data_IF_870040352982
#
_entry.id   IF_870040352982
#
_cell.length_a   1.000
_cell.length_b   1.000
_cell.length_c   1.000
_cell.angle_alpha   90.00
_cell.angle_beta   90.00
_cell.angle_gamma   90.00
#
_symmetry.space_group_name_H-M   'P 1'
#
loop_
_entity.id
_entity.type
_entity.pdbx_description
1 polymer ?
#
# COMPACT_ATOMS: atom_id res chain seq x y z
N UNK A 1 16.63 -32.85 5.36
CA UNK A 1 15.19 -33.66 6.14
C UNK A 1 14.40 -32.43 5.57
N UNK A 2 13.23 -33.16 5.97
CA UNK A 2 12.00 -32.17 5.72
C UNK A 2 10.97 -31.69 7.24
N UNK A 3 10.71 -30.56 7.34
CA UNK A 3 10.89 -29.90 8.12
C UNK A 3 8.94 -29.58 8.63
N UNK A 4 7.87 -29.67 8.91
CA UNK A 4 6.67 -29.39 8.72
C UNK A 4 6.46 -27.84 9.51
N UNK A 5 6.11 -27.09 8.41
CA UNK A 5 5.83 -25.41 8.91
C UNK A 5 4.32 -24.91 8.79
N UNK A 6 3.51 -25.86 9.15
CA UNK A 6 2.19 -25.98 9.51
C UNK A 6 1.81 -24.63 10.48
N UNK A 7 2.41 -24.65 11.81
CA UNK A 7 2.40 -23.31 12.69
C UNK A 7 1.15 -23.83 12.83
N UNK A 8 0.49 -22.10 13.18
CA UNK A 8 -0.77 -22.22 13.44
C UNK A 8 -1.81 -21.27 12.16
N UNK A 9 -1.55 -22.64 11.45
CA UNK A 9 -2.79 -22.22 9.71
C UNK A 9 -3.73 -23.22 10.40
N UNK A 10 -5.11 -22.67 10.17
CA UNK A 10 -6.08 -23.25 10.53
C UNK A 10 -6.33 -24.74 9.76
N UNK A 11 -6.65 -25.26 10.26
CA UNK A 11 -6.53 -27.28 9.78
C UNK A 11 -7.81 -27.16 8.67
N UNK A 12 -8.89 -26.21 8.78
CA UNK A 12 -9.70 -26.22 7.45
C UNK A 12 -9.06 -25.43 6.16
N UNK A 13 -8.06 -24.72 6.49
CA UNK A 13 -7.38 -23.85 5.51
C UNK A 13 -6.54 -24.57 4.60
N UNK A 14 -7.13 -25.61 3.64
CA UNK A 14 -6.58 -26.03 2.26
C UNK A 14 -5.75 -25.32 1.95
N UNK A 15 -3.94 -25.17 1.81
CA UNK A 15 -3.09 -24.58 0.89
C UNK A 15 -3.24 -25.33 -0.20
N UNK A 16 -3.59 -24.35 -1.62
CA UNK A 16 -3.17 -24.25 -2.58
C UNK A 16 -1.73 -23.96 -3.73
N UNK A 17 -1.75 -23.04 -2.89
CA UNK A 17 -0.02 -22.44 -3.15
C UNK A 17 0.85 -21.88 -2.29
N UNK A 18 2.32 -21.93 -2.05
CA UNK A 18 3.05 -21.15 -1.43
C UNK A 18 4.22 -20.86 -2.13
N UNK A 19 4.77 -19.40 -1.49
CA UNK A 19 5.94 -18.75 -2.27
C UNK A 19 6.59 -18.05 -1.67
N UNK A 20 7.92 -18.29 -1.50
CA UNK A 20 8.80 -17.49 -0.48
C UNK A 20 8.96 -16.17 -1.05
N UNK A 21 8.78 -15.19 -0.08
CA UNK A 21 9.59 -14.13 -0.84
C UNK A 21 10.68 -13.83 -1.25
N UNK A 22 11.13 -13.71 -2.39
CA UNK A 22 12.26 -12.86 -3.53
C UNK A 22 13.27 -12.39 -2.52
N UNK A 23 12.84 -11.30 -1.69
CA UNK A 23 13.74 -10.58 -0.72
C UNK A 23 14.15 -10.85 0.32
N UNK A 24 12.90 -11.29 1.05
CA UNK A 24 13.45 -11.73 2.64
C UNK A 24 12.55 -13.29 2.60
N UNK A 25 13.78 -14.33 3.20
CA UNK A 25 13.26 -15.91 2.58
C UNK A 25 12.44 -15.87 4.30
N UNK A 26 12.25 -15.58 5.17
CA UNK A 26 11.52 -15.48 6.27
C UNK A 26 10.26 -15.02 6.36
N UNK A 27 9.71 -14.62 4.94
CA UNK A 27 8.93 -13.90 4.85
C UNK A 27 7.95 -14.88 3.44
N UNK A 28 6.95 -15.84 3.90
CA UNK A 28 6.70 -16.91 3.32
C UNK A 28 4.95 -16.65 3.17
N UNK A 29 4.14 -16.92 1.70
CA UNK A 29 2.90 -16.50 1.31
C UNK A 29 2.37 -17.78 1.34
N UNK A 30 1.45 -18.04 1.71
CA UNK A 30 0.38 -19.18 1.30
C UNK A 30 -1.13 -18.64 0.52
N UNK A 31 -1.10 -19.26 -0.05
CA UNK A 31 -3.04 -18.81 -0.74
C UNK A 31 -3.54 -20.35 -0.55
N UNK A 32 -4.72 -19.85 0.36
CA UNK A 32 -5.67 -21.48 0.76
C UNK A 32 -6.98 -21.00 0.18
N UNK A 33 -8.03 -21.36 0.62
CA UNK A 33 -9.28 -22.09 0.39
C UNK A 33 -9.77 -20.65 1.26
N UNK A 34 -9.61 -19.99 2.14
CA UNK A 34 -10.16 -18.99 2.91
C UNK A 34 -9.19 -17.62 3.24
N UNK A 35 -8.44 -17.78 1.77
CA UNK A 35 -7.70 -16.22 1.91
C UNK A 35 -5.89 -16.83 1.57
N UNK A 36 -5.55 -15.33 1.39
CA UNK A 36 -4.07 -15.30 1.72
C UNK A 36 -3.61 -15.35 3.34
N UNK A 37 -2.79 -15.69 3.52
CA UNK A 37 -1.94 -15.94 4.60
C UNK A 37 -0.80 -15.71 4.41
N UNK A 38 0.07 -14.52 5.32
CA UNK A 38 1.92 -14.47 5.25
C UNK A 38 2.18 -15.18 6.86
N UNK A 39 3.36 -15.66 6.56
CA UNK A 39 4.53 -15.64 8.00
C UNK A 39 5.30 -14.75 8.03
N UNK A 40 5.87 -14.21 8.75
CA UNK A 40 7.09 -13.66 8.54
C UNK A 40 7.97 -14.27 9.80
N UNK A 41 7.87 -15.90 9.76
CA UNK A 41 8.97 -16.21 10.86
C UNK A 41 9.66 -17.61 10.07
N UNK A 42 9.16 -17.59 9.36
CA UNK A 42 9.84 -18.85 8.07
C UNK A 42 8.68 -19.87 8.14
N UNK A 43 7.07 -19.69 8.56
CA UNK A 43 6.33 -20.79 8.87
C UNK A 43 5.82 -21.36 9.76
N UNK A 44 6.29 -21.04 10.73
CA UNK A 44 6.27 -21.03 12.15
C UNK A 44 4.90 -20.42 13.25
N UNK A 45 4.87 -19.11 12.36
CA UNK A 45 3.57 -18.38 12.75
C UNK A 45 3.00 -17.83 11.39
N UNK A 46 1.70 -17.52 11.24
CA UNK A 46 0.79 -17.20 10.04
C UNK A 46 -0.21 -15.98 10.44
N UNK A 47 -0.03 -15.35 9.77
CA UNK A 47 -1.08 -14.07 9.71
C UNK A 47 -2.27 -13.94 8.82
N UNK A 48 -3.17 -14.20 8.64
CA UNK A 48 -4.08 -13.72 7.60
C UNK A 48 -4.08 -12.20 7.22
N UNK A 49 -3.97 -12.16 5.60
CA UNK A 49 -3.44 -11.19 5.34
C UNK A 49 -4.51 -10.01 4.76
N UNK A 50 -5.26 -9.40 5.00
CA UNK A 50 -7.05 -8.65 5.22
C UNK A 50 -6.40 -7.39 4.97
N UNK A 51 -6.63 -7.20 2.98
CA UNK A 51 -6.49 -6.50 2.44
C UNK A 51 -8.17 -5.41 2.38
N UNK A 52 -8.46 -4.50 2.85
CA UNK A 52 -9.72 -3.69 2.51
C UNK A 52 -10.22 -4.00 1.45
N UNK A 53 -10.17 -4.42 0.22
CA UNK A 53 -10.60 -5.07 -0.92
C UNK A 53 -10.74 -6.27 -1.70
N UNK A 54 -9.99 -7.34 -0.80
CA UNK A 54 -9.69 -8.09 -0.83
C UNK A 54 -11.32 -9.09 -0.47
N UNK A 55 -12.09 -9.92 -0.87
CA UNK A 55 -12.89 -10.86 -0.25
C UNK A 55 -12.22 -11.59 0.18
N UNK A 56 -12.53 -12.49 1.24
CA UNK A 56 -12.77 -14.01 1.33
C UNK A 56 -12.31 -14.84 0.72
N UNK A 57 -11.79 -15.29 -0.15
CA UNK A 57 -11.68 -16.23 -1.22
C UNK A 57 -10.71 -17.07 -1.88
N UNK A 58 -10.94 -18.15 -2.26
CA UNK A 58 -9.61 -18.92 -2.29
C UNK A 58 -8.58 -18.07 -3.52
N UNK A 59 -7.24 -18.98 -2.67
CA UNK A 59 -6.12 -18.33 -3.65
C UNK A 59 -5.10 -19.30 -4.09
N UNK A 60 -4.90 -19.33 -5.63
CA UNK A 60 -4.46 -20.72 -6.05
C UNK A 60 -3.54 -20.39 -6.53
N UNK A 61 -2.96 -19.26 -7.12
CA UNK A 61 -1.49 -18.72 -6.86
C UNK A 61 -0.67 -17.11 -6.88
N UNK A 62 -0.13 -17.31 -6.73
CA UNK A 62 0.79 -16.30 -5.88
C UNK A 62 2.05 -15.95 -7.16
N UNK A 63 2.19 -14.81 -7.70
CA UNK A 63 3.65 -13.90 -7.88
C UNK A 63 4.47 -12.93 -7.25
N UNK A 64 5.01 -12.88 -6.84
CA UNK A 64 6.03 -11.38 -6.74
C UNK A 64 6.49 -10.87 -7.86
N UNK A 65 5.99 -10.01 -8.55
CA UNK A 65 6.79 -9.30 -9.45
C UNK A 65 8.33 -8.52 -9.03
N UNK A 66 9.12 -9.00 -9.49
CA UNK A 66 10.55 -8.77 -9.25
C UNK A 66 10.97 -7.65 -9.13
N UNK A 67 10.39 -6.47 -10.83
CA UNK A 67 10.85 -5.45 -10.56
C UNK A 67 10.26 -4.30 -9.80
N UNK A 68 8.70 -4.28 -9.89
CA UNK A 68 7.62 -3.51 -9.12
C UNK A 68 7.41 -3.81 -7.92
N UNK A 69 7.75 -4.95 -7.36
CA UNK A 69 7.93 -5.81 -5.86
C UNK A 69 6.14 -5.67 -5.85
N UNK A 70 5.19 -5.64 -6.74
CA UNK A 70 3.72 -6.53 -6.40
C UNK A 70 3.73 -7.51 -6.28
N UNK A 71 2.68 -7.85 -5.32
CA UNK A 71 2.35 -9.46 -5.14
C UNK A 71 0.72 -9.41 -5.91
N UNK A 72 0.66 -10.56 -6.78
CA UNK A 72 -0.11 -10.93 -7.84
C UNK A 72 -0.93 -12.20 -7.18
N UNK A 73 -2.28 -11.90 -7.32
CA UNK A 73 -2.49 -13.20 -6.63
C UNK A 73 -3.79 -13.35 -7.77
N UNK A 74 -3.64 -14.96 -8.27
CA UNK A 74 -4.63 -15.63 -9.09
C UNK A 74 -5.94 -16.30 -8.16
N UNK A 75 -6.82 -15.67 -8.11
CA UNK A 75 -8.10 -15.89 -7.05
C UNK A 75 -9.00 -17.21 -7.64
N UNK A 76 -9.80 -17.70 -6.96
CA UNK A 76 -11.25 -18.63 -7.14
C UNK A 76 -12.12 -17.96 -8.13
N UNK A 77 -12.39 -17.14 -9.45
CA UNK A 77 -14.11 -17.11 -9.30
C UNK A 77 -14.00 -15.52 -9.00
N UNK A 78 -12.65 -14.66 -8.96
CA UNK A 78 -13.16 -13.20 -8.39
C UNK A 78 -11.73 -12.65 -9.17
N UNK A 79 -11.30 -13.21 -10.60
CA UNK A 79 -10.19 -12.12 -11.30
C UNK A 79 -8.96 -12.42 -10.46
N UNK A 80 -7.71 -11.42 -11.09
CA UNK A 80 -6.36 -11.30 -11.01
C UNK A 80 -6.44 -10.19 -9.62
N UNK A 81 -5.69 -10.13 -8.90
CA UNK A 81 -5.63 -9.24 -7.85
C UNK A 81 -3.88 -8.67 -8.03
N UNK A 82 -4.17 -7.36 -7.72
CA UNK A 82 -2.29 -6.82 -7.42
C UNK A 82 -2.34 -5.68 -6.26
N UNK A 83 -1.70 -6.34 -5.40
CA UNK A 83 -1.17 -5.17 -4.45
C UNK A 83 -0.18 -4.62 -4.65
N UNK A 84 -0.24 -3.58 -4.94
CA UNK A 84 1.08 -2.46 -5.12
C UNK A 84 2.05 -2.35 -3.84
N UNK A 85 3.32 -2.81 -4.12
CA UNK A 85 4.42 -2.27 -3.31
C UNK A 85 3.93 -3.26 -1.76
N UNK A 86 4.87 -4.72 -1.77
CA UNK A 86 5.15 -5.76 -0.84
C UNK A 86 6.41 -5.34 0.16
N UNK A 87 7.53 -3.93 -0.33
CA UNK A 87 8.26 -3.80 0.68
C UNK A 87 7.88 -3.51 1.83
N UNK A 88 7.06 -3.17 2.52
CA UNK A 88 6.76 -3.00 4.08
C UNK A 88 6.49 -4.10 4.80
N UNK A 89 6.26 -5.23 3.91
CA UNK A 89 5.67 -6.58 4.58
C UNK A 89 7.20 -7.58 4.45
N UNK A 90 8.23 -7.39 3.77
CA UNK A 90 9.73 -7.93 3.22
C UNK A 90 10.76 -7.20 4.61
N UNK A 91 10.07 -6.13 5.16
CA UNK A 91 10.34 -5.25 6.40
C UNK A 91 10.14 -5.58 7.82
N UNK A 92 8.55 -5.45 7.43
CA UNK A 92 8.23 -6.71 8.81
C UNK A 92 8.95 -7.15 10.00
N UNK A 93 9.47 -7.15 10.99
CA UNK A 93 10.09 -7.60 12.06
C UNK A 93 9.63 -7.92 13.55
N UNK A 94 9.38 -8.59 14.29
CA UNK A 94 8.93 -8.49 15.80
C UNK A 94 9.39 -6.80 16.29
N UNK A 95 10.73 -6.50 15.95
CA UNK A 95 11.33 -5.49 16.21
C UNK A 95 10.84 -4.02 15.51
N UNK A 96 10.35 -3.92 14.45
CA UNK A 96 9.03 -3.18 13.75
C UNK A 96 7.87 -2.84 14.52
N UNK A 97 7.52 -4.07 14.65
CA UNK A 97 6.04 -4.49 15.21
C UNK A 97 5.98 -3.76 17.02
N UNK A 98 7.41 -3.82 17.58
CA UNK A 98 7.28 -2.70 18.82
C UNK A 98 7.05 -1.66 19.10
N UNK A 99 7.77 -1.12 17.82
CA UNK A 99 7.39 0.59 17.88
C UNK A 99 6.16 1.01 17.48
N UNK A 100 5.91 2.35 18.12
CA UNK A 100 4.34 2.78 18.77
C UNK A 100 4.52 3.23 16.99
N UNK A 101 5.30 3.89 16.22
CA UNK A 101 5.21 3.42 14.95
C UNK A 101 6.48 3.32 14.29
N UNK A 102 6.55 2.91 12.83
CA UNK A 102 7.37 2.52 11.85
C UNK A 102 6.90 2.79 10.38
N UNK A 103 7.95 4.03 9.61
CA UNK A 103 7.92 4.45 8.64
C UNK A 103 8.74 2.98 7.69
N UNK A 104 8.02 2.41 6.89
CA UNK A 104 8.74 1.62 5.63
C UNK A 104 9.48 2.37 4.40
N UNK A 105 10.29 1.83 3.81
CA UNK A 105 10.62 2.20 2.91
C UNK A 105 10.24 2.27 1.43
N UNK A 106 9.95 3.60 0.85
CA UNK A 106 9.10 4.24 -0.28
C UNK A 106 10.08 4.00 -1.18
N UNK A 107 9.00 2.85 -2.22
CA UNK A 107 9.58 2.43 -3.42
C UNK A 107 9.50 3.93 -4.70
N UNK A 108 10.62 4.04 -5.46
CA UNK A 108 11.09 5.20 -6.11
C UNK A 108 9.24 5.37 -7.12
N UNK A 109 9.10 6.45 -6.75
CA UNK A 109 7.61 6.61 -7.49
C UNK A 109 7.99 7.55 -9.08
N UNK A 110 6.94 6.93 -10.35
CA UNK A 110 7.48 7.54 -11.46
C UNK A 110 6.34 8.66 -11.51
N UNK A 111 6.76 9.81 -11.94
CA UNK A 111 6.09 11.10 -12.59
C UNK A 111 5.33 10.66 -13.83
N UNK A 112 4.33 10.72 -14.32
CA UNK A 112 3.27 10.00 -15.76
C UNK A 112 2.23 11.66 -15.32
N UNK A 113 2.21 11.81 -17.29
CA UNK A 113 0.97 12.84 -17.13
C UNK A 113 0.04 11.95 -17.84
N UNK A 114 -1.24 11.65 -17.08
CA UNK A 114 -2.28 11.13 -17.86
C UNK A 114 -2.95 11.66 -18.70
N UNK A 115 -2.51 11.39 -20.06
CA UNK A 115 -3.99 12.43 -21.59
C UNK A 115 -4.75 11.02 -21.57
N UNK A 116 -6.10 12.18 -21.81
CA UNK A 116 -7.08 10.88 -22.35
C UNK A 116 -6.70 10.71 -23.83
N UNK A 117 -7.07 9.42 -23.61
CA UNK A 117 -6.15 8.91 -25.39
C UNK A 117 -7.53 8.75 -26.17
N UNK A 118 -9.45 8.44 -25.76
CA UNK A 118 -10.22 8.77 -26.60
C UNK A 118 -11.00 9.59 -25.87
N UNK A 119 -12.07 9.81 -26.88
CA UNK A 119 -13.17 10.87 -26.86
C UNK A 119 -14.58 10.42 -27.08
N UNK A 120 -15.41 10.14 -26.38
CA UNK A 120 -16.67 9.30 -27.21
C UNK A 120 -16.88 8.57 -27.57
N UNK A 121 -16.69 7.09 -26.51
CA UNK A 121 -16.99 5.82 -25.58
C UNK A 121 -18.18 5.59 -25.48
N UNK A 122 -19.01 6.64 -25.94
CA UNK A 122 -20.30 6.05 -25.27
C UNK A 122 -20.62 5.33 -24.25
N UNK A 123 -21.76 4.83 -23.71
CA UNK A 123 -21.84 4.15 -22.26
C UNK A 123 -21.03 3.26 -21.94
N UNK A 124 -20.26 2.59 -22.67
CA UNK A 124 -19.17 1.58 -22.75
C UNK A 124 -18.26 2.38 -21.86
N UNK A 125 -18.22 2.17 -20.40
CA UNK A 125 -16.92 2.71 -19.90
C UNK A 125 -16.95 1.69 -18.46
N UNK A 126 -16.50 0.08 -18.95
CA UNK A 126 -16.22 -0.59 -18.27
C UNK A 126 -14.53 -0.70 -17.90
N UNK A 127 -14.53 0.08 -16.50
CA UNK A 127 -12.94 0.37 -15.67
C UNK A 127 -13.03 0.34 -14.52
N UNK A 128 -12.15 -0.03 -14.10
CA UNK A 128 -11.77 0.06 -12.48
C UNK A 128 -10.92 0.89 -12.07
N UNK A 129 -11.24 2.05 -10.67
CA UNK A 129 -10.44 2.61 -10.41
C UNK A 129 -8.66 2.19 -10.54
N UNK A 130 -7.71 3.59 -11.23
CA UNK A 130 -6.92 3.62 -11.41
C UNK A 130 -5.98 3.37 -9.85
N UNK A 131 -4.84 2.90 -9.68
CA UNK A 131 -3.71 3.17 -8.46
C UNK A 131 -3.79 4.56 -8.14
N UNK A 132 -3.50 5.17 -6.48
CA UNK A 132 -3.45 6.87 -6.52
C UNK A 132 -2.31 6.92 -6.95
N UNK A 133 -2.69 8.32 -7.95
CA UNK A 133 -1.04 8.20 -8.65
C UNK A 133 0.16 9.25 -7.48
N UNK A 134 1.79 9.10 -7.62
CA UNK A 134 2.37 9.47 -6.52
C UNK A 134 3.24 8.23 -6.27
N UNK A 135 4.19 8.96 -5.01
CA UNK A 135 4.67 7.91 -4.15
C UNK A 135 3.72 7.57 -2.77
N UNK A 136 3.75 5.80 -2.89
CA UNK A 136 3.03 5.23 -1.69
C UNK A 136 3.85 5.09 -0.57
N UNK A 137 3.35 5.56 0.29
CA UNK A 137 4.15 5.49 1.50
C UNK A 137 3.00 4.99 2.35
N UNK A 138 4.02 3.55 2.97
CA UNK A 138 3.34 2.60 3.87
C UNK A 138 4.31 2.71 5.45
N UNK A 139 3.41 3.49 6.23
CA UNK A 139 3.46 3.39 8.14
C UNK A 139 2.86 2.77 8.57
N UNK A 140 3.25 1.74 9.36
CA UNK A 140 2.81 1.45 11.01
C UNK A 140 2.30 2.33 11.87
N UNK A 141 1.03 1.76 12.91
CA UNK A 141 1.32 2.08 13.72
C UNK A 141 0.35 1.25 15.17
N UNK A 142 1.24 1.32 16.03
CA UNK A 142 1.15 0.29 17.08
C UNK A 142 -0.53 0.21 18.01
N UNK A 143 -1.14 1.25 17.79
CA UNK A 143 -2.59 1.71 18.24
C UNK A 143 -3.12 2.28 16.87
N UNK A 144 -4.88 2.77 17.15
CA UNK A 144 -5.08 3.66 16.68
C UNK A 144 -4.56 4.91 16.86
N UNK A 145 -4.93 6.09 16.67
CA UNK A 145 -4.44 7.40 17.34
C UNK A 145 -5.82 8.02 17.17
N UNK A 146 -5.72 8.91 18.26
CA UNK A 146 -7.18 9.79 17.99
C UNK A 146 -6.69 11.38 17.30
N UNK A 147 -7.77 11.85 16.61
CA UNK A 147 -7.42 13.25 16.13
C UNK A 147 -6.82 14.34 17.22
N UNK A 148 -6.66 14.48 18.08
CA UNK A 148 -5.54 14.86 18.84
C UNK A 148 -4.09 14.76 19.17
N UNK A 149 -4.17 13.43 18.77
CA UNK A 149 -2.54 13.09 18.47
C UNK A 149 -2.00 13.63 17.55
N UNK A 150 -0.47 14.01 17.78
CA UNK A 150 0.34 15.01 16.58
C UNK A 150 1.24 13.78 16.53
N UNK A 151 1.30 13.82 15.04
CA UNK A 151 1.26 12.55 14.13
C UNK A 151 1.69 13.08 12.81
N UNK A 152 3.13 13.64 12.35
CA UNK A 152 3.33 14.08 11.05
C UNK A 152 4.01 13.25 9.91
N UNK A 153 3.81 13.40 8.65
CA UNK A 153 4.79 12.50 7.91
C UNK A 153 5.04 13.74 6.89
N UNK A 154 6.76 13.84 6.63
CA UNK A 154 7.12 15.13 6.33
C UNK A 154 8.16 14.53 5.34
N UNK A 155 7.71 15.18 4.17
CA UNK A 155 8.49 14.68 2.84
C UNK A 155 9.57 15.95 2.85
N UNK A 156 10.86 15.08 2.57
CA UNK A 156 12.20 16.32 2.82
C UNK A 156 12.71 16.48 1.32
N UNK A 157 13.55 16.98 0.77
CA UNK A 157 14.71 17.17 -0.26
C UNK A 157 15.55 16.70 0.09
N UNK A 158 16.80 16.31 -0.98
CA UNK A 158 18.01 15.58 0.06
C UNK A 158 18.68 16.75 0.18
N UNK A 159 18.52 18.30 0.65
CA UNK A 159 19.46 18.82 1.66
C UNK A 159 18.85 18.69 3.01
N UNK A 160 17.44 17.74 3.16
CA UNK A 160 16.76 17.97 4.63
C UNK A 160 15.69 19.11 5.18
N UNK A 161 15.36 19.80 3.65
CA UNK A 161 14.30 20.69 4.03
C UNK A 161 12.61 19.73 3.62
N UNK A 162 12.12 20.45 4.18
CA UNK A 162 10.88 19.98 4.47
C UNK A 162 10.31 20.49 3.24
N UNK A 163 9.68 19.82 2.15
CA UNK A 163 9.01 20.55 0.92
C UNK A 163 7.43 20.65 0.73
N UNK A 164 6.64 19.09 1.67
CA UNK A 164 5.77 18.47 2.11
C UNK A 164 5.37 18.35 3.51
N UNK A 165 4.40 18.49 4.04
CA UNK A 165 3.43 17.68 4.64
C UNK A 165 2.39 16.90 4.48
N UNK A 166 2.29 15.73 4.47
CA UNK A 166 1.15 15.35 4.12
C UNK A 166 -0.34 14.88 5.62
N UNK A 167 -1.05 15.33 5.00
CA UNK A 167 -2.33 16.23 5.63
C UNK A 167 -3.51 14.78 5.46
N UNK A 168 -4.62 14.69 6.41
CA UNK A 168 -5.67 14.09 6.11
C UNK A 168 -5.19 12.31 6.05
N UNK A 169 -4.10 11.87 6.55
CA UNK A 169 -3.40 10.61 6.50
C UNK A 169 -4.34 9.34 7.29
N UNK A 170 -4.63 8.52 7.08
CA UNK A 170 -5.18 7.14 7.95
C UNK A 170 -4.90 7.45 9.75
N UNK A 171 -5.10 6.80 10.61
CA UNK A 171 -4.75 6.79 11.96
C UNK A 171 -5.38 5.67 12.47
N UNK A 172 -5.47 4.50 11.39
CA UNK A 172 -5.92 3.02 11.51
C UNK A 172 -4.68 2.58 12.81
N UNK A 173 -4.89 1.74 13.56
CA UNK A 173 -3.76 0.47 14.13
C UNK A 173 -3.87 -0.43 12.76
N UNK A 174 -2.34 -0.58 13.40
CA UNK A 174 -1.80 -1.46 12.02
C UNK A 174 -1.03 -0.80 10.85
N UNK A 175 -0.94 -1.67 9.56
CA UNK A 175 -0.72 -1.17 8.19
C UNK A 175 -1.33 0.21 7.90
N UNK A 176 -0.89 1.47 7.45
CA UNK A 176 -1.65 2.99 6.97
C UNK A 176 -0.71 3.06 5.69
N UNK A 177 -1.56 3.33 4.29
CA UNK A 177 -1.02 4.10 3.02
C UNK A 177 -1.81 5.19 2.64
N UNK A 178 -0.78 6.00 2.44
CA UNK A 178 -0.82 7.28 1.66
C UNK A 178 0.19 7.55 0.12
N UNK A 179 -0.80 7.87 -0.14
CA UNK A 179 0.02 8.50 -2.00
C UNK A 179 0.31 10.22 -1.80
N UNK A 180 1.85 10.24 -2.03
CA UNK A 180 2.02 11.59 -2.25
C UNK A 180 1.87 12.11 -3.71
N UNK A 181 1.31 12.99 -3.72
CA UNK A 181 1.04 13.60 -4.88
C UNK A 181 2.60 14.00 -5.78
N UNK A 182 3.71 13.71 -5.66
CA UNK A 182 4.44 14.42 -6.02
C UNK A 182 4.98 16.05 -5.95
N UNK A 183 3.79 16.23 -5.32
CA UNK A 183 3.83 18.35 -5.33
C UNK A 183 4.74 18.86 -4.05
N UNK A 184 4.96 20.18 -3.98
CA UNK A 184 5.63 20.76 -2.96
C UNK A 184 4.34 21.34 -2.27
N UNK A 185 4.27 21.77 -0.99
CA UNK A 185 2.97 22.57 -0.50
C UNK A 185 2.62 23.59 -1.21
N UNK A 186 1.02 23.32 -0.98
CA UNK A 186 0.36 24.61 -1.72
C UNK A 186 0.26 25.80 -1.55
N UNK A 187 0.68 27.04 -2.11
CA UNK A 187 0.32 28.20 -1.25
C UNK A 187 -0.71 28.53 -0.50
N UNK A 188 -0.36 28.69 0.47
CA UNK A 188 -1.56 29.45 1.96
C UNK A 188 -2.58 30.22 0.98
N UNK A 189 -3.75 29.98 0.79
CA UNK A 189 -4.88 30.81 0.19
C UNK A 189 -5.03 31.75 1.46
N UNK A 190 -5.09 33.64 0.81
CA UNK A 190 -5.00 33.95 1.55
C UNK A 190 -6.46 34.45 2.33
N UNK A 191 -7.96 33.64 1.97
CA UNK A 191 -9.07 33.12 2.85
C UNK A 191 -9.20 31.77 2.57
N UNK A 192 -10.10 30.87 3.66
CA UNK A 192 -10.48 29.79 3.40
C UNK A 192 -11.96 29.79 2.57
N UNK A 193 -11.78 29.41 1.75
CA UNK A 193 -12.70 29.35 0.39
C UNK A 193 -13.59 27.77 1.11
N UNK A 194 -14.86 28.50 0.73
CA UNK A 194 -15.86 27.26 1.15
C UNK A 194 -16.19 26.32 0.32
N UNK A 195 -16.34 25.04 0.37
CA UNK A 195 -16.22 24.08 -0.55
C UNK A 195 -17.30 23.89 -1.78
N UNK A 196 -17.91 24.90 -1.60
CA UNK A 196 -19.03 24.63 -2.39
C UNK A 196 -18.94 25.37 -4.02
N UNK A 197 -18.14 25.99 -4.31
CA UNK A 197 -17.73 26.46 -5.75
C UNK A 197 -16.66 26.13 -6.67
N UNK A 198 -16.23 25.17 -7.22
CA UNK A 198 -15.40 24.62 -7.95
C UNK A 198 -15.80 23.46 -9.15
N UNK A 199 -16.73 23.75 -10.08
CA UNK A 199 -17.17 22.85 -11.49
C UNK A 199 -15.88 22.36 -12.12
N UNK A 200 -14.58 23.25 -11.97
CA UNK A 200 -13.15 23.41 -12.85
C UNK A 200 -12.37 23.35 -11.56
N UNK A 201 -12.32 23.12 -10.33
CA UNK A 201 -11.34 23.73 -9.51
C UNK A 201 -10.63 22.19 -8.30
N UNK A 202 -9.43 21.80 -9.21
CA UNK A 202 -9.31 21.37 -8.04
C UNK A 202 -8.43 22.61 -7.41
N UNK A 203 -8.74 22.42 -6.08
CA UNK A 203 -7.35 23.36 -5.23
C UNK A 203 -6.58 23.55 -5.17
N UNK A 204 -5.83 24.87 -4.39
CA UNK A 204 -5.02 25.11 -4.94
C UNK A 204 -3.64 24.01 -4.60
N UNK A 205 -2.66 23.91 -5.83
CA UNK A 205 -1.84 22.64 -5.72
C UNK A 205 -0.09 23.78 -5.85
N UNK A 206 0.26 22.78 -5.12
CA UNK A 206 2.04 23.44 -5.11
C UNK A 206 2.57 22.70 -6.58
N UNK A 207 3.48 23.63 -7.19
CA UNK A 207 4.32 22.80 -8.26
C UNK A 207 4.35 21.13 -8.40
N UNK A 208 4.76 20.59 -9.50
CA UNK A 208 5.43 18.90 -9.13
C UNK A 208 6.76 19.19 -8.55
N UNK A 209 7.33 18.26 -8.00
CA UNK A 209 8.47 18.39 -7.23
C UNK A 209 9.45 17.47 -8.93
N UNK A 210 10.54 18.10 -8.61
CA UNK A 210 11.70 17.58 -9.80
C UNK A 210 12.03 15.74 -9.51
N UNK A 211 12.15 15.27 -10.56
CA UNK A 211 13.17 13.87 -9.97
C UNK A 211 14.42 14.17 -9.22
N UNK A 212 15.07 14.04 -8.51
CA UNK A 212 16.25 13.80 -7.41
C UNK A 212 16.45 15.20 -6.85
N UNK A 213 15.09 15.82 -6.40
CA UNK A 213 15.58 16.90 -5.49
C UNK A 213 15.72 16.19 -4.06
#
# INVERSE_FOLDING_TARGET
>A
TWKNITGDLPENAYVWVLREDPKNQKVIYAGTELGLYVSFTGGNEWMKLHMKNLPTVAVQDILIHSKENDLILGTHGRSIWIFDDVSFLQEISSDVLRKPANLFAVRPAIRYVSKPTRYGIGDKVFRGPNPSYGALITYYLQEKLDKKAEIKIEILDKSGKVIRDLKNFPREAGLNRIAWDLRFEAARPRRERKAEEDFFGRGPRGPQVLPDI
#
